data_IF_162206873650
#
_entry.id   IF_162206873650
#
_cell.length_a   1.000
_cell.length_b   1.000
_cell.length_c   1.000
_cell.angle_alpha   90.00
_cell.angle_beta   90.00
_cell.angle_gamma   90.00
#
_symmetry.space_group_name_H-M   'P 1'
#
loop_
_entity.id
_entity.type
_entity.pdbx_description
1 polymer ?
#
# COMPACT_ATOMS: atom_id res chain seq x y z
N UNK A 1 12.36 -4.50 3.82
CA UNK A 1 11.38 -4.44 2.87
C UNK A 1 10.65 -2.91 3.26
N UNK A 2 10.73 -1.77 1.82
CA UNK A 2 9.60 -1.16 2.25
C UNK A 2 8.81 -1.34 2.77
N UNK A 3 7.20 -0.45 3.06
CA UNK A 3 5.55 -0.22 2.91
C UNK A 3 5.08 0.45 2.34
N UNK A 4 4.15 -0.04 1.67
CA UNK A 4 3.44 1.13 0.44
C UNK A 4 2.02 0.92 0.95
N UNK A 5 1.38 2.16 1.68
CA UNK A 5 0.14 2.15 1.76
C UNK A 5 -0.60 2.85 0.73
N UNK A 6 -1.65 1.73 -0.18
CA UNK A 6 -2.11 3.31 -1.17
C UNK A 6 -3.89 3.29 -0.61
N UNK A 7 -2.95 4.95 -0.07
CA UNK A 7 -4.65 5.39 0.42
C UNK A 7 -5.23 6.80 -0.43
N UNK A 8 -4.47 7.02 -1.73
CA UNK A 8 -5.10 7.30 -3.15
C UNK A 8 -6.59 6.91 -3.37
N UNK A 9 -7.28 7.63 -4.06
CA UNK A 9 -8.64 7.39 -5.02
C UNK A 9 -9.58 8.28 -4.46
N UNK A 10 -10.18 8.55 -5.49
CA UNK A 10 -11.77 9.75 -4.83
C UNK A 10 -12.74 9.12 -4.50
N UNK A 11 -12.93 8.23 -3.76
CA UNK A 11 -14.20 7.23 -3.02
C UNK A 11 -14.89 8.10 -3.59
N UNK A 12 -14.88 8.24 -4.88
CA UNK A 12 -16.16 9.20 -5.41
C UNK A 12 -17.37 8.17 -5.16
N UNK A 13 -18.27 7.03 -5.15
CA UNK A 13 -19.26 6.33 -5.34
C UNK A 13 -19.31 6.15 -3.26
N UNK A 14 -18.11 6.09 -2.25
CA UNK A 14 -18.51 6.52 -0.96
C UNK A 14 -18.81 7.70 -0.88
N UNK A 15 -18.86 8.66 -0.82
CA UNK A 15 -19.00 10.52 -0.49
C UNK A 15 -17.96 10.39 0.99
N UNK A 16 -17.50 9.39 1.29
CA UNK A 16 -16.52 9.38 2.48
C UNK A 16 -14.66 9.03 1.93
N UNK A 17 -13.96 9.91 2.91
CA UNK A 17 -12.48 9.17 2.80
C UNK A 17 -12.95 7.99 3.46
N UNK A 18 -11.96 6.72 2.68
CA UNK A 18 -12.06 5.45 2.97
C UNK A 18 -10.90 5.35 4.27
N UNK A 19 -9.80 6.31 4.00
CA UNK A 19 -8.96 6.30 5.39
C UNK A 19 -9.02 6.58 6.64
N UNK A 20 -10.07 7.38 7.09
CA UNK A 20 -10.57 7.92 7.76
C UNK A 20 -11.94 6.87 8.67
N UNK A 21 -12.26 5.95 7.67
CA UNK A 21 -13.30 4.80 8.30
C UNK A 21 -12.85 4.38 9.17
N UNK A 22 -13.65 4.31 10.46
CA UNK A 22 -13.57 3.26 11.62
C UNK A 22 -14.08 2.04 11.11
N UNK A 23 -12.86 1.22 11.82
CA UNK A 23 -13.10 -0.51 12.04
C UNK A 23 -12.22 -0.67 13.31
N UNK A 24 -13.18 -1.57 14.01
CA UNK A 24 -12.97 -1.61 15.38
C UNK A 24 -12.27 -0.32 16.29
N UNK A 25 -12.99 0.85 15.80
CA UNK A 25 -12.77 1.97 16.49
C UNK A 25 -11.75 2.88 16.51
N UNK A 26 -10.86 2.12 14.80
CA UNK A 26 -9.42 2.21 14.50
C UNK A 26 -9.60 3.05 13.34
N UNK A 27 -9.15 4.51 13.10
CA UNK A 27 -9.26 4.61 11.50
C UNK A 27 -8.09 3.43 10.78
N UNK A 28 -9.09 3.06 9.56
CA UNK A 28 -8.54 2.10 8.45
C UNK A 28 -6.90 2.81 8.07
N UNK A 29 -6.55 3.64 7.56
CA UNK A 29 -5.19 4.35 7.60
C UNK A 29 -4.42 3.94 8.94
N UNK A 30 -4.93 4.51 9.92
CA UNK A 30 -3.77 4.13 11.08
C UNK A 30 -3.37 2.33 11.55
N UNK A 31 -4.37 1.96 11.38
CA UNK A 31 -4.23 0.48 11.04
C UNK A 31 -3.69 -0.17 9.99
N UNK A 32 -3.54 0.19 8.92
CA UNK A 32 -2.72 -0.12 7.46
C UNK A 32 -1.34 -0.02 7.88
N UNK A 33 -0.79 1.53 7.99
CA UNK A 33 0.19 1.56 8.61
C UNK A 33 1.09 0.78 9.50
N UNK A 34 0.13 0.47 10.52
CA UNK A 34 0.85 -0.13 12.11
C UNK A 34 1.00 -1.59 11.51
N UNK A 35 0.32 -2.09 10.11
CA UNK A 35 0.19 -3.52 9.91
C UNK A 35 1.48 -3.65 8.94
N UNK A 36 1.42 -2.40 7.99
CA UNK A 36 3.46 -2.72 6.92
C UNK A 36 4.11 -2.42 8.01
N UNK A 37 4.15 -1.05 9.36
CA UNK A 37 5.11 -1.60 10.50
C UNK A 37 5.46 -2.72 10.97
N UNK A 38 5.09 -3.53 11.19
CA UNK A 38 5.19 -4.81 11.65
C UNK A 38 6.27 -5.71 10.91
N UNK A 39 6.37 -5.15 9.59
CA UNK A 39 7.14 -6.22 8.52
C UNK A 39 8.03 -5.41 7.76
N UNK A 40 8.02 -3.96 7.71
CA UNK A 40 8.74 -3.20 7.13
C UNK A 40 9.11 -2.06 8.24
N UNK A 41 10.74 -1.48 7.83
CA UNK A 41 11.38 -0.62 8.20
C UNK A 41 10.69 0.65 8.23
N UNK A 42 10.18 1.33 7.08
CA UNK A 42 9.69 2.52 6.71
C UNK A 42 8.52 2.25 6.06
N UNK A 43 7.49 3.56 5.83
CA UNK A 43 5.89 3.53 5.35
C UNK A 43 5.63 4.30 4.37
N UNK A 44 5.55 4.14 3.47
CA UNK A 44 4.98 5.41 2.18
C UNK A 44 3.45 5.72 2.03
N UNK A 45 3.19 6.34 1.84
CA UNK A 45 1.44 6.18 1.50
C UNK A 45 1.33 6.98 0.10
N UNK A 46 0.67 6.47 -0.90
CA UNK A 46 -0.02 6.93 -1.80
C UNK A 46 -1.06 7.85 -1.73
N UNK A 47 -1.20 8.83 -1.36
CA UNK A 47 -2.37 9.37 -1.14
C UNK A 47 -3.46 10.05 -2.42
N UNK A 48 -2.54 10.07 -3.24
CA UNK A 48 -3.16 10.80 -4.65
C UNK A 48 -2.30 12.19 -4.78
N UNK A 49 -3.01 12.80 -4.12
CA UNK A 49 -2.08 14.45 -3.71
C UNK A 49 -0.83 14.41 -2.93
N UNK A 50 -0.03 13.36 -2.89
CA UNK A 50 0.80 13.44 -2.00
C UNK A 50 0.70 14.45 -0.53
N UNK A 51 -0.31 14.71 -0.03
CA UNK A 51 -0.15 15.67 1.07
C UNK A 51 -1.56 15.64 1.97
N UNK A 52 -2.70 14.94 1.68
CA UNK A 52 -4.25 14.45 2.16
C UNK A 52 -3.43 13.96 3.86
N UNK A 53 -2.72 13.26 3.77
CA UNK A 53 -2.52 12.26 4.99
C UNK A 53 -1.20 13.00 6.03
N UNK A 54 -0.40 14.10 5.74
CA UNK A 54 0.34 14.68 6.90
C UNK A 54 0.61 14.60 8.37
N UNK A 55 -0.50 14.70 8.67
CA UNK A 55 -0.64 14.20 10.36
C UNK A 55 -0.30 12.85 10.84
N UNK A 56 0.00 11.74 9.77
CA UNK A 56 0.47 10.78 10.36
C UNK A 56 1.86 10.47 10.54
N UNK A 57 2.64 11.54 9.81
CA UNK A 57 4.05 11.42 10.12
C UNK A 57 4.96 11.06 9.16
N UNK A 58 4.17 10.00 8.49
CA UNK A 58 4.54 9.23 6.98
C UNK A 58 4.97 9.90 5.98
N UNK A 59 6.01 9.45 4.97
CA UNK A 59 6.31 9.88 3.75
C UNK A 59 4.86 9.77 3.10
N UNK A 60 4.28 10.83 2.30
CA UNK A 60 3.32 10.43 1.52
C UNK A 60 4.12 10.98 -0.12
N UNK A 61 3.73 10.27 -0.94
CA UNK A 61 3.53 10.42 -2.36
C UNK A 61 2.51 10.68 -3.15
N UNK A 62 2.95 11.74 -4.16
CA UNK A 62 1.33 11.93 -5.03
C UNK A 62 1.55 10.75 -6.30
N UNK A 63 0.59 10.87 -6.98
CA UNK A 63 0.53 10.11 -8.46
C UNK A 63 0.67 10.72 -9.75
N UNK A 64 1.59 10.15 -10.16
CA UNK A 64 2.19 11.09 -11.50
C UNK A 64 1.35 11.49 -12.08
N UNK A 65 -0.04 10.35 -12.53
CA UNK A 65 -1.04 10.89 -13.40
C UNK A 65 -2.20 10.65 -12.48
N UNK A 66 -2.94 12.06 -11.83
CA UNK A 66 -3.95 11.58 -10.67
C UNK A 66 -5.26 11.02 -11.12
N UNK A 67 -5.59 9.87 -10.61
CA UNK A 67 -7.12 9.05 -11.23
C UNK A 67 -6.67 8.14 -11.92
N UNK A 68 -5.27 7.88 -12.36
CA UNK A 68 -5.22 6.95 -13.26
C UNK A 68 -5.18 5.48 -12.57
N UNK A 69 -5.77 5.73 -11.07
CA UNK A 69 -5.94 4.17 -10.40
C UNK A 69 -4.48 3.68 -8.93
N UNK A 70 -4.66 2.87 -8.87
CA UNK A 70 -4.28 1.77 -8.02
C UNK A 70 -2.46 1.86 -8.48
N UNK A 71 -2.48 1.55 -9.85
CA UNK A 71 -1.32 1.26 -10.17
C UNK A 71 -0.49 2.23 -10.49
N UNK A 72 -0.77 3.34 -10.37
CA UNK A 72 -0.23 5.33 -10.59
C UNK A 72 0.61 5.00 -9.08
N UNK A 73 -0.12 5.08 -7.99
CA UNK A 73 0.23 4.89 -6.98
C UNK A 73 1.01 3.79 -6.54
N UNK A 74 1.00 2.54 -7.14
CA UNK A 74 2.47 1.93 -6.88
C UNK A 74 3.40 2.19 -7.76
N UNK A 75 3.32 2.91 -8.44
CA UNK A 75 4.52 3.43 -9.62
C UNK A 75 5.11 4.16 -8.43
N UNK A 76 4.66 5.15 -8.06
CA UNK A 76 4.82 6.24 -7.79
C UNK A 76 5.77 6.12 -5.77
N UNK A 77 4.95 4.90 -5.21
CA UNK A 77 5.59 3.94 -3.62
C UNK A 77 6.77 3.66 -4.36
N UNK A 78 6.75 2.67 -5.61
CA UNK A 78 8.22 2.39 -6.08
C UNK A 78 9.27 3.00 -5.80
N UNK A 79 8.92 3.99 -6.52
CA UNK A 79 10.21 5.24 -6.84
C UNK A 79 10.89 6.02 -5.60
N UNK A 80 9.72 5.77 -4.55
CA UNK A 80 10.51 6.74 -3.67
C UNK A 80 10.68 5.39 -2.35
N UNK A 81 10.52 4.34 -2.61
CA UNK A 81 10.91 3.21 -1.55
C UNK A 81 12.42 3.41 -1.93
N UNK A 82 13.10 2.72 -0.31
CA UNK A 82 14.16 2.53 0.06
C UNK A 82 14.59 1.53 -0.09
N UNK A 83 14.10 0.29 -0.24
CA UNK A 83 13.97 -1.22 -0.13
C UNK A 83 14.15 -1.27 -1.73
N UNK A 84 14.93 -2.58 -1.72
CA UNK A 84 14.88 -3.49 -3.02
C UNK A 84 12.84 -3.96 -3.28
N UNK A 85 12.67 -4.35 -1.75
CA UNK A 85 11.36 -5.11 -1.88
C UNK A 85 9.85 -4.26 -1.37
N UNK A 86 8.94 -3.86 -1.60
CA UNK A 86 7.92 -3.28 -1.22
C UNK A 86 6.63 -4.21 -1.12
N UNK A 87 6.43 -3.94 -0.05
CA UNK A 87 4.77 -4.32 0.53
C UNK A 87 3.97 -3.69 0.81
N UNK A 88 2.89 -4.28 -0.40
CA UNK A 88 1.89 -3.08 -1.16
C UNK A 88 0.49 -3.85 -0.22
N UNK A 89 -0.42 -2.78 0.48
CA UNK A 89 -1.05 -2.86 0.77
C UNK A 89 -2.50 -1.86 0.52
N UNK A 90 -3.92 -2.04 0.05
CA UNK A 90 -4.90 -0.76 0.13
C UNK A 90 -5.30 -0.38 1.01
N UNK A 91 -5.70 0.55 1.59
CA UNK A 91 -6.50 1.13 2.90
C UNK A 91 -8.08 0.26 3.04
N UNK A 92 -8.63 0.12 2.00
CA UNK A 92 -9.60 -0.84 2.37
C UNK A 92 -9.55 -2.30 2.82
N UNK A 93 -8.08 -2.62 2.91
CA UNK A 93 -7.86 -3.93 3.68
C UNK A 93 -7.77 -4.24 5.14
N UNK A 94 -9.08 -4.38 6.18
CA UNK A 94 -8.29 -4.10 7.17
C UNK A 94 -8.43 -5.54 8.06
N UNK A 95 -8.24 -6.63 7.13
CA UNK A 95 -7.56 -7.60 7.33
C UNK A 95 -6.49 -7.86 6.93
N UNK A 96 -5.53 -6.99 5.87
CA UNK A 96 -4.21 -7.18 5.39
C UNK A 96 -3.23 -8.32 6.54
N UNK A 97 -2.63 -8.71 6.06
CA UNK A 97 -1.71 -9.84 7.18
C UNK A 97 -0.32 -9.44 7.07
N UNK A 98 0.64 -9.12 8.11
CA UNK A 98 1.79 -9.05 7.98
C UNK A 98 2.35 -10.33 7.78
N UNK A 99 2.06 -11.67 8.26
CA UNK A 99 2.67 -12.80 8.10
C UNK A 99 2.34 -12.83 6.41
N UNK A 100 1.87 -12.84 5.69
CA UNK A 100 0.92 -12.73 4.47
C UNK A 100 2.48 -12.20 3.95
N UNK A 101 2.01 -10.86 4.11
CA UNK A 101 3.50 -10.36 3.40
C UNK A 101 5.07 -10.56 3.52
N UNK A 102 5.13 -11.04 5.21
CA UNK A 102 6.64 -11.50 4.99
C UNK A 102 6.96 -12.96 4.64
N UNK A 103 5.90 -13.96 4.10
CA UNK A 103 6.15 -15.15 3.64
C UNK A 103 6.13 -14.64 1.95
N UNK A 104 5.43 -14.18 1.47
CA UNK A 104 5.59 -13.55 0.40
C UNK A 104 7.14 -12.68 -0.41
N UNK A 105 7.47 -12.02 0.33
CA UNK A 105 8.86 -11.32 0.30
C UNK A 105 10.05 -12.69 0.42
N UNK A 106 9.89 -13.99 1.41
CA UNK A 106 10.49 -14.95 1.46
C UNK A 106 10.54 -15.47 0.21
N UNK A 107 9.27 -15.52 -0.54
CA UNK A 107 9.25 -16.22 -2.53
C UNK A 107 9.83 -15.87 -3.28
N UNK A 108 10.18 -14.15 -2.85
CA UNK A 108 10.61 -13.56 -4.23
C UNK A 108 12.21 -14.11 -4.85
N UNK A 109 12.55 -14.81 -5.91
CA UNK A 109 13.21 -15.05 -6.61
C UNK A 109 14.02 -13.97 -7.60
N UNK A 110 13.58 -12.70 -7.72
CA UNK A 110 14.29 -11.62 -8.55
C UNK A 110 12.53 -10.95 -9.71
N UNK A 111 11.51 -11.56 -9.44
CA UNK A 111 10.92 -10.99 -10.18
C UNK A 111 10.12 -9.97 -10.01
N UNK A 112 9.33 -9.14 -10.85
CA UNK A 112 8.73 -7.77 -10.95
C UNK A 112 7.49 -7.99 -9.43
N UNK A 113 7.10 -8.80 -9.21
CA UNK A 113 6.54 -8.74 -8.06
C UNK A 113 5.93 -10.23 -7.62
N UNK A 114 5.96 -10.83 -6.66
CA UNK A 114 4.78 -12.18 -5.83
C UNK A 114 3.52 -11.66 -5.70
N UNK A 115 2.52 -12.26 -5.77
CA UNK A 115 1.46 -11.66 -5.99
C UNK A 115 0.71 -13.21 -5.86
N UNK A 116 -0.44 -13.11 -4.52
CA UNK A 116 -1.12 -14.23 -4.53
C UNK A 116 -2.72 -14.29 -5.27
N UNK A 117 -2.86 -15.49 -5.25
CA UNK A 117 -4.03 -15.67 -6.15
C UNK A 117 -5.35 -16.36 -5.06
N UNK A 118 -6.54 -15.73 -5.10
CA UNK A 118 -7.21 -15.84 -3.75
C UNK A 118 -8.41 -16.06 -4.91
N UNK A 119 -8.85 -17.25 -4.51
CA UNK A 119 -10.48 -17.89 -5.28
C UNK A 119 -10.36 -17.36 -6.90
N UNK A 120 -9.30 -17.55 -7.47
CA UNK A 120 -9.07 -17.81 -8.54
C UNK A 120 -8.77 -16.14 -9.06
N UNK A 121 -8.32 -14.96 -8.41
CA UNK A 121 -8.05 -14.22 -8.54
C UNK A 121 -6.66 -13.29 -8.11
N UNK A 122 -5.91 -12.57 -8.87
CA UNK A 122 -4.47 -11.99 -8.39
C UNK A 122 -4.87 -10.93 -7.45
N UNK A 123 -4.28 -10.70 -6.38
CA UNK A 123 -4.59 -9.68 -5.30
C UNK A 123 -3.03 -9.01 -5.44
N UNK A 124 -2.89 -8.00 -6.25
CA UNK A 124 -1.88 -7.26 -6.67
C UNK A 124 -1.78 -5.63 -5.57
N UNK A 125 -3.44 -5.86 -4.60
CA UNK A 125 -2.88 -4.95 -3.36
C UNK A 125 -2.84 -5.84 -2.19
N UNK A 126 -2.48 -6.46 -2.29
CA UNK A 126 -1.61 -7.01 -0.90
C UNK A 126 -0.64 -8.28 -1.51
N UNK A 127 0.63 -7.59 -1.43
CA UNK A 127 1.71 -8.81 -2.47
C UNK A 127 2.78 -7.34 -2.14
N UNK A 128 3.96 -8.41 -2.54
CA UNK A 128 5.17 -7.97 -2.81
C UNK A 128 5.67 -7.74 -4.07
N UNK A 129 6.14 -6.30 -4.25
CA UNK A 129 6.22 -5.51 -5.63
C UNK A 129 7.65 -5.32 -5.70
N UNK A 130 8.91 -6.15 -6.48
CA UNK A 130 10.10 -5.21 -6.45
C UNK A 130 10.23 -3.57 -7.01
N UNK A 131 11.29 -3.05 -6.12
CA UNK A 131 11.50 -2.09 -6.68
C UNK A 131 11.30 -1.46 -7.67
N UNK A 132 12.55 -2.44 -8.78
CA UNK A 132 12.63 -2.53 -10.52
C UNK A 132 11.67 -2.41 -11.07
N UNK A 133 10.65 -2.55 -10.68
CA UNK A 133 9.16 -2.41 -11.48
C UNK A 133 8.26 -1.23 -11.27
N UNK A 134 9.08 -0.01 -10.96
CA UNK A 134 8.69 1.25 -11.19
C UNK A 134 8.64 1.82 -12.41
#
# INVERSE_FOLDING_TARGET
MSGLLLAGGASRRMGRDKAQILFDSEPLVIRAVRTLARVCTDVVVASGDGHRLDHLGVTQVADALPGAGPLAGIAAGLESARHDLVAVIAVDMPAASPAVLAFLAGLWQGEAAVVPVVAGRWEPLHAVWARSAA
#
